data_IF_226507535903
#
_entry.id   IF_226507535903
#
_cell.length_a   1.000
_cell.length_b   1.000
_cell.length_c   1.000
_cell.angle_alpha   90.00
_cell.angle_beta   90.00
_cell.angle_gamma   90.00
#
_symmetry.space_group_name_H-M   'P 1'
#
loop_
_entity.id
_entity.type
_entity.pdbx_description
1 polymer ?
#
# COMPACT_ATOMS: atom_id res chain seq x y z
N UNK A 1 -16.39 27.05 -18.35
CA UNK A 1 -16.63 28.05 -16.90
C UNK A 1 -15.30 26.72 -16.00
N UNK A 2 -14.03 27.39 -16.06
CA UNK A 2 -13.18 26.58 -15.21
C UNK A 2 -12.45 27.61 -13.72
N UNK A 3 -12.64 27.40 -12.99
CA UNK A 3 -11.77 28.32 -11.96
C UNK A 3 -10.71 27.43 -11.42
N UNK A 4 -9.52 27.85 -12.07
CA UNK A 4 -8.35 27.98 -11.30
C UNK A 4 -7.85 28.86 -9.66
N UNK A 5 -8.11 28.51 -8.87
CA UNK A 5 -7.26 28.43 -7.53
C UNK A 5 -6.03 28.76 -7.69
N UNK A 6 -5.09 30.24 -7.62
CA UNK A 6 -3.83 30.22 -7.52
C UNK A 6 -3.59 30.60 -5.99
N UNK A 7 -3.02 29.21 -5.25
CA UNK A 7 -2.67 29.62 -3.91
C UNK A 7 -1.10 30.19 -3.78
N UNK A 8 -0.81 31.47 -3.11
CA UNK A 8 0.42 31.66 -3.10
C UNK A 8 0.67 30.85 -2.45
N UNK A 9 2.23 30.45 -2.20
CA UNK A 9 2.87 29.72 -1.12
C UNK A 9 3.97 30.88 -0.71
N UNK A 10 3.62 31.47 0.22
CA UNK A 10 4.93 32.23 1.12
C UNK A 10 5.78 31.37 1.67
N UNK A 11 6.73 31.36 1.26
CA UNK A 11 8.02 30.67 1.34
C UNK A 11 8.68 31.28 2.57
N UNK A 12 8.68 31.23 4.11
CA UNK A 12 9.15 31.52 5.36
C UNK A 12 10.55 31.16 5.29
N UNK A 13 11.74 31.41 5.01
CA UNK A 13 13.02 31.82 5.67
C UNK A 13 13.46 31.89 6.91
N UNK A 14 13.51 31.22 7.80
CA UNK A 14 13.86 32.03 9.52
C UNK A 14 15.27 32.05 9.72
N UNK A 15 16.25 33.05 10.15
CA UNK A 15 17.14 32.60 10.12
C UNK A 15 17.53 32.54 12.09
N UNK A 16 18.25 32.21 12.55
CA UNK A 16 18.37 31.80 14.41
C UNK A 16 18.74 33.20 15.16
N UNK A 17 18.59 33.93 15.98
CA UNK A 17 18.39 34.01 17.11
C UNK A 17 17.11 34.91 17.86
N UNK A 18 17.75 34.44 19.32
CA UNK A 18 17.73 35.10 20.25
C UNK A 18 17.02 34.68 21.47
N UNK A 19 17.74 34.30 22.64
CA UNK A 19 17.60 33.77 23.95
C UNK A 19 16.89 34.41 24.96
N UNK A 20 16.02 33.33 25.91
CA UNK A 20 15.55 33.40 26.77
C UNK A 20 14.86 34.80 27.84
N UNK A 21 13.52 34.79 28.16
CA UNK A 21 13.35 34.69 29.45
C UNK A 21 11.95 34.40 30.32
N UNK A 22 11.31 33.97 31.28
CA UNK A 22 9.69 32.97 31.30
C UNK A 22 9.16 33.76 32.07
N UNK A 23 7.83 33.35 32.20
CA UNK A 23 6.63 33.93 32.72
C UNK A 23 5.48 32.75 32.67
N UNK A 24 4.92 32.20 34.10
CA UNK A 24 3.73 31.77 34.77
C UNK A 24 2.82 31.40 34.08
N UNK A 25 2.41 30.37 34.94
CA UNK A 25 1.29 29.34 34.67
C UNK A 25 -0.60 30.23 34.68
N UNK A 26 -1.05 29.21 33.79
CA UNK A 26 -2.81 29.96 34.79
C UNK A 26 -3.68 28.68 34.43
N UNK A 27 -4.09 27.90 35.13
CA UNK A 27 -5.22 26.73 34.87
C UNK A 27 -6.40 27.64 34.20
N UNK A 28 -7.18 26.91 33.54
CA UNK A 28 -9.02 27.21 33.14
C UNK A 28 -9.25 25.93 32.67
N UNK A 29 -10.73 25.56 33.65
CA UNK A 29 -11.38 24.68 33.90
C UNK A 29 -12.19 24.78 32.67
N UNK A 30 -12.54 24.05 31.75
CA UNK A 30 -14.16 24.02 31.25
C UNK A 30 -14.59 22.51 30.65
N UNK A 31 -15.49 22.26 31.27
CA UNK A 31 -16.38 21.17 31.44
C UNK A 31 -17.27 21.52 30.49
N UNK A 32 -17.45 20.69 29.32
CA UNK A 32 -18.01 20.88 28.16
C UNK A 32 -19.14 19.36 28.40
N UNK A 33 -20.97 19.69 28.16
CA UNK A 33 -21.12 18.38 28.02
C UNK A 33 -21.42 17.86 26.43
N UNK A 34 -21.47 17.01 25.95
CA UNK A 34 -21.73 16.03 25.27
C UNK A 34 -23.30 16.32 24.53
N UNK A 35 -23.82 16.47 23.87
CA UNK A 35 -25.36 16.35 23.03
C UNK A 35 -25.14 15.84 21.69
N UNK A 36 -25.19 15.01 21.47
CA UNK A 36 -25.76 13.99 20.11
C UNK A 36 -27.15 13.99 19.98
N UNK A 37 -27.58 13.99 18.89
CA UNK A 37 -28.76 13.51 18.35
C UNK A 37 -28.29 12.73 17.07
N UNK A 38 -29.29 11.65 17.28
CA UNK A 38 -29.11 10.13 16.51
C UNK A 38 -30.64 9.87 16.31
N UNK A 39 -30.95 9.79 14.62
CA UNK A 39 -32.06 8.78 14.59
C UNK A 39 -33.43 9.09 14.46
N UNK A 40 -34.16 9.22 13.23
CA UNK A 40 -35.09 8.37 13.18
C UNK A 40 -35.27 8.12 11.42
N UNK A 41 -35.77 6.88 11.30
CA UNK A 41 -36.07 6.10 10.27
C UNK A 41 -38.06 6.56 10.09
N UNK A 42 -38.70 6.66 8.88
CA UNK A 42 -39.28 6.59 8.35
C UNK A 42 -39.25 6.24 6.35
N UNK A 43 -40.14 5.13 6.44
CA UNK A 43 -40.07 4.21 5.09
C UNK A 43 -41.59 4.39 4.56
N UNK A 44 -41.73 4.37 3.41
CA UNK A 44 -42.88 4.13 2.41
C UNK A 44 -43.70 5.50 1.65
N UNK A 45 -44.14 5.62 0.96
CA UNK A 45 -44.90 4.93 -0.37
C UNK A 45 -45.10 5.69 -1.28
N UNK A 46 -45.16 5.13 -2.65
CA UNK A 46 -45.61 5.17 -3.75
C UNK A 46 -45.95 6.47 -4.20
N UNK A 47 -46.03 6.98 -5.94
CA UNK A 47 -46.85 7.06 -6.63
C UNK A 47 -46.12 6.89 -8.21
N UNK A 48 -46.57 6.39 -9.08
CA UNK A 48 -46.17 6.84 -10.52
C UNK A 48 -47.29 7.66 -11.21
N UNK A 49 -46.90 8.67 -11.77
CA UNK A 49 -47.18 9.32 -12.70
C UNK A 49 -46.88 9.47 -14.05
N UNK A 50 -47.22 8.36 -15.27
CA UNK A 50 -47.08 9.42 -16.95
C UNK A 50 -47.68 10.38 -17.01
N UNK A 51 -47.93 11.23 -17.66
CA UNK A 51 -48.42 11.73 -18.46
C UNK A 51 -48.08 12.61 -19.20
N UNK A 52 -47.97 12.54 -20.59
CA UNK A 52 -47.68 12.78 -22.21
C UNK A 52 -48.38 14.46 -22.38
N UNK A 53 -47.39 15.41 -23.02
CA UNK A 53 -47.65 15.62 -24.29
C UNK A 53 -46.87 16.63 -25.28
N UNK A 54 -46.34 16.04 -26.20
CA UNK A 54 -46.30 16.27 -27.93
C UNK A 54 -45.77 17.83 -28.32
N UNK A 55 -45.34 17.58 -29.63
CA UNK A 55 -45.05 18.73 -30.99
C UNK A 55 -43.76 19.41 -30.93
N UNK A 56 -43.01 19.35 -32.02
CA UNK A 56 -42.92 19.97 -33.19
C UNK A 56 -42.03 19.14 -33.79
N UNK A 57 -42.31 18.54 -34.92
CA UNK A 57 -41.12 17.69 -35.46
C UNK A 57 -40.38 18.54 -36.63
N UNK A 58 -39.15 17.78 -36.93
CA UNK A 58 -37.82 18.13 -37.83
C UNK A 58 -37.44 17.10 -38.70
N UNK A 59 -38.17 17.01 -39.96
CA UNK A 59 -38.02 15.12 -40.39
C UNK A 59 -36.77 15.68 -41.48
N UNK A 60 -36.40 14.83 -41.39
CA UNK A 60 -34.93 14.20 -42.85
C UNK A 60 -33.51 13.94 -42.55
N UNK A 61 -33.12 12.75 -41.96
CA UNK A 61 -31.83 12.10 -42.95
C UNK A 61 -31.89 10.83 -42.20
N UNK A 62 -32.81 9.76 -42.77
CA UNK A 62 -32.29 8.79 -42.60
C UNK A 62 -31.64 8.17 -44.10
N UNK A 63 -30.37 7.09 -44.03
CA UNK A 63 -30.10 6.63 -44.50
C UNK A 63 -28.69 6.54 -45.07
N UNK A 64 -27.58 6.44 -43.99
CA UNK A 64 -26.45 5.77 -44.08
C UNK A 64 -25.82 4.40 -43.43
N UNK A 65 -25.75 3.34 -44.03
CA UNK A 65 -24.93 2.13 -43.16
C UNK A 65 -25.39 1.40 -42.08
N UNK A 66 -26.38 0.90 -42.32
CA UNK A 66 -26.74 -0.64 -41.86
C UNK A 66 -24.99 -1.62 -41.80
N UNK A 67 -24.71 -1.43 -40.74
CA UNK A 67 -23.43 -2.22 -40.28
C UNK A 67 -22.79 -2.54 -39.15
N UNK A 68 -23.18 -2.18 -37.99
CA UNK A 68 -22.91 -2.53 -36.82
C UNK A 68 -23.50 -2.63 -36.29
N UNK A 69 -24.33 -4.33 -35.97
CA UNK A 69 -25.02 -5.13 -35.59
C UNK A 69 -24.39 -6.23 -35.16
N UNK A 70 -23.44 -6.59 -34.77
CA UNK A 70 -23.47 -7.94 -33.86
C UNK A 70 -21.95 -7.70 -33.97
N UNK A 71 -21.38 -6.92 -32.31
CA UNK A 71 -20.22 -7.46 -31.59
C UNK A 71 -20.04 -6.83 -30.04
N UNK A 72 -21.06 -7.95 -29.41
CA UNK A 72 -21.19 -8.35 -27.85
C UNK A 72 -20.38 -9.15 -27.95
N UNK A 73 -19.45 -8.44 -27.30
CA UNK A 73 -18.16 -9.66 -26.44
C UNK A 73 -18.88 -9.90 -24.97
N UNK A 74 -19.21 -11.81 -24.56
CA UNK A 74 -19.64 -11.89 -23.98
C UNK A 74 -18.37 -11.39 -22.51
N UNK A 75 -19.30 -10.81 -21.78
CA UNK A 75 -18.56 -9.82 -20.57
C UNK A 75 -18.31 -11.17 -19.63
N UNK A 76 -17.35 -11.74 -19.67
CA UNK A 76 -17.42 -12.82 -18.73
C UNK A 76 -18.20 -12.26 -16.99
N UNK A 77 -19.07 -12.93 -16.68
CA UNK A 77 -19.07 -13.05 -15.40
C UNK A 77 -18.57 -12.51 -14.44
N UNK A 78 -18.74 -11.62 -14.06
CA UNK A 78 -17.40 -10.93 -12.89
C UNK A 78 -17.92 -11.74 -11.52
N UNK A 79 -17.57 -12.40 -10.95
CA UNK A 79 -18.10 -13.07 -9.87
C UNK A 79 -18.56 -12.13 -8.96
N UNK A 80 -19.48 -11.94 -7.97
CA UNK A 80 -20.41 -11.26 -6.90
C UNK A 80 -19.07 -10.58 -6.83
N UNK A 81 -19.21 -9.60 -6.30
CA UNK A 81 -17.87 -8.77 -5.53
C UNK A 81 -17.67 -9.10 -3.72
N UNK A 82 -18.19 -9.76 -3.27
CA UNK A 82 -18.49 -10.85 -2.09
C UNK A 82 -17.29 -12.11 -2.49
N UNK A 83 -17.26 -12.81 -3.77
CA UNK A 83 -16.94 -13.69 -3.85
C UNK A 83 -15.67 -13.18 -4.16
N UNK A 84 -15.46 -12.23 -5.14
CA UNK A 84 -13.95 -12.05 -5.19
C UNK A 84 -13.26 -11.70 -3.65
N UNK A 85 -14.03 -10.48 -3.08
CA UNK A 85 -12.89 -10.61 -1.95
C UNK A 85 -12.81 -11.73 -0.83
N UNK A 86 -13.35 -12.85 -0.97
CA UNK A 86 -13.60 -13.89 -0.26
C UNK A 86 -12.59 -14.75 -0.95
N UNK A 87 -12.55 -14.58 -2.09
CA UNK A 87 -11.38 -15.51 -2.67
C UNK A 87 -9.76 -14.50 -2.65
N UNK A 88 -9.59 -13.36 -2.42
CA UNK A 88 -8.77 -12.58 -2.19
C UNK A 88 -8.10 -12.81 -0.91
N UNK A 89 -9.10 -12.77 0.19
CA UNK A 89 -9.22 -12.82 1.31
C UNK A 89 -8.33 -14.77 1.69
N UNK A 90 -8.52 -15.46 0.76
CA UNK A 90 -7.99 -16.53 1.03
C UNK A 90 -6.50 -16.41 0.59
N UNK A 91 -6.33 -16.24 -0.43
CA UNK A 91 -4.96 -15.82 -1.19
C UNK A 91 -3.59 -15.30 0.13
N UNK A 92 -4.47 -13.78 0.59
CA UNK A 92 -3.53 -12.98 1.81
C UNK A 92 -3.50 -14.13 2.69
N UNK A 93 -4.60 -14.59 3.03
CA UNK A 93 -4.25 -15.65 4.15
C UNK A 93 -3.47 -16.94 4.16
N UNK A 94 -2.75 -17.50 2.78
CA UNK A 94 -2.25 -18.41 2.42
C UNK A 94 -0.50 -18.26 2.50
N UNK A 95 -0.89 -16.32 1.55
CA UNK A 95 1.04 -15.79 2.15
C UNK A 95 0.91 -15.26 3.29
N UNK A 96 0.45 -15.08 3.94
CA UNK A 96 0.81 -14.81 5.49
C UNK A 96 1.06 -16.43 6.75
N UNK A 97 0.19 -17.48 5.79
CA UNK A 97 1.16 -18.42 6.43
C UNK A 97 2.44 -18.85 5.80
N UNK A 98 2.69 -18.10 5.09
CA UNK A 98 3.76 -18.48 4.38
C UNK A 98 5.15 -17.18 4.98
N UNK A 99 4.19 -16.55 5.95
CA UNK A 99 5.14 -15.72 6.55
C UNK A 99 5.23 -14.67 5.56
N UNK A 100 4.45 -14.06 4.75
CA UNK A 100 4.39 -13.02 3.65
C UNK A 100 3.60 -12.09 3.93
N UNK A 101 3.93 -10.62 4.19
CA UNK A 101 3.28 -9.79 4.16
C UNK A 101 3.44 -8.81 3.43
N UNK A 102 1.87 -8.24 3.04
CA UNK A 102 2.33 -7.23 1.33
C UNK A 102 1.91 -5.46 2.31
N UNK A 103 2.62 -4.57 1.85
CA UNK A 103 2.67 -3.34 1.70
C UNK A 103 2.08 -2.97 0.13
N UNK A 104 0.81 -3.06 -0.41
CA UNK A 104 0.62 -2.52 -1.89
C UNK A 104 -0.12 -1.87 -2.06
N UNK A 105 -0.62 -0.38 -1.20
CA UNK A 105 -1.31 0.61 -1.08
C UNK A 105 -0.46 1.96 -0.42
N UNK A 106 -1.21 2.93 -0.74
CA UNK A 106 -1.06 4.15 0.18
C UNK A 106 -0.69 3.94 1.45
N UNK A 107 0.36 4.37 2.53
CA UNK A 107 0.20 3.76 4.10
C UNK A 107 -0.80 5.19 4.54
N UNK A 108 -1.94 4.63 5.11
CA UNK A 108 -2.71 5.37 6.39
C UNK A 108 -2.84 4.33 7.61
N UNK A 109 -3.20 4.92 8.48
CA UNK A 109 -3.64 4.13 9.76
C UNK A 109 -3.75 2.68 9.64
N UNK A 110 -4.95 2.52 8.43
CA UNK A 110 -5.85 1.39 8.31
C UNK A 110 -4.85 0.53 8.12
N UNK A 111 -4.06 0.35 6.98
CA UNK A 111 -2.98 -0.18 6.38
C UNK A 111 -1.85 -0.86 7.67
N UNK A 112 -1.61 0.22 8.11
CA UNK A 112 -0.35 0.15 9.15
C UNK A 112 -0.80 -0.47 10.01
N UNK A 113 -2.21 -0.09 10.72
CA UNK A 113 -2.39 -1.20 12.03
C UNK A 113 -3.05 -2.89 11.02
N UNK A 114 -3.01 -2.94 10.20
CA UNK A 114 -3.33 -4.53 9.43
C UNK A 114 -1.70 -5.06 8.99
N UNK A 115 -0.54 -4.37 8.81
CA UNK A 115 0.42 -4.70 8.64
C UNK A 115 1.28 -5.12 9.92
N UNK A 116 1.17 -3.76 11.09
CA UNK A 116 1.94 -4.03 12.93
C UNK A 116 1.02 -5.40 13.20
N UNK A 117 -0.11 -5.29 12.99
CA UNK A 117 -0.61 -6.96 12.95
C UNK A 117 -0.54 -8.35 12.72
N UNK A 118 -0.52 -8.39 11.60
CA UNK A 118 -0.04 -9.34 11.00
C UNK A 118 2.02 -9.67 11.01
N UNK A 119 2.26 -8.59 11.31
CA UNK A 119 4.19 -8.69 12.17
C UNK A 119 3.74 -9.10 13.62
N UNK A 120 3.52 -8.78 13.93
CA UNK A 120 3.33 -8.98 15.48
C UNK A 120 2.56 -10.54 16.17
N UNK A 121 1.91 -11.08 15.10
CA UNK A 121 1.13 -12.51 15.05
C UNK A 121 2.18 -13.23 14.36
N UNK A 122 2.98 -13.20 13.24
CA UNK A 122 3.80 -13.81 12.92
C UNK A 122 5.20 -13.87 13.72
N UNK A 123 5.57 -13.13 14.48
CA UNK A 123 6.77 -13.07 15.41
C UNK A 123 6.05 -14.16 16.57
N UNK A 124 5.55 -13.86 16.96
CA UNK A 124 4.52 -14.50 18.18
C UNK A 124 3.95 -16.37 18.07
N UNK A 125 3.78 -16.33 16.29
CA UNK A 125 3.83 -17.81 16.03
C UNK A 125 4.98 -18.36 16.13
N UNK A 126 6.08 -17.65 15.62
CA UNK A 126 7.73 -18.38 15.65
C UNK A 126 8.78 -17.19 15.28
N UNK A 127 9.06 -16.98 16.59
CA UNK A 127 10.48 -15.31 16.81
C UNK A 127 12.10 -15.85 16.02
N UNK A 128 11.73 -16.78 15.13
CA UNK A 128 13.36 -17.69 15.07
C UNK A 128 13.05 -17.42 13.07
N UNK A 129 11.96 -17.74 12.79
CA UNK A 129 11.80 -17.59 11.28
C UNK A 129 11.76 -16.17 10.41
N UNK A 130 12.39 -16.16 9.57
CA UNK A 130 12.35 -14.73 8.50
C UNK A 130 10.76 -14.68 8.21
N UNK A 131 10.43 -13.20 8.09
CA UNK A 131 8.68 -12.29 8.10
C UNK A 131 9.37 -11.71 6.52
N UNK A 132 8.84 -11.90 5.88
CA UNK A 132 8.84 -11.05 4.58
C UNK A 132 8.08 -10.52 4.27
N UNK A 133 8.40 -8.77 4.29
CA UNK A 133 7.60 -7.63 4.00
C UNK A 133 8.03 -6.99 2.79
N UNK A 134 7.15 -7.74 1.61
CA UNK A 134 6.54 -6.67 0.07
C UNK A 134 6.29 -5.68 0.31
N UNK A 135 7.22 -4.28 -0.57
CA UNK A 135 6.76 -3.00 -0.38
C UNK A 135 6.13 -2.38 -1.63
N UNK A 136 5.38 -2.31 -2.26
CA UNK A 136 5.01 -1.22 -3.37
C UNK A 136 4.25 -0.18 -3.06
N UNK A 137 4.96 0.65 -2.82
CA UNK A 137 3.91 2.06 -2.04
C UNK A 137 4.61 3.18 -2.25
N UNK A 138 3.78 4.43 -2.40
CA UNK A 138 4.27 5.86 -2.74
C UNK A 138 4.55 6.28 -1.66
N UNK A 139 4.27 5.53 -0.51
CA UNK A 139 4.24 5.95 1.02
C UNK A 139 2.99 6.70 1.55
N UNK A 140 3.27 7.44 2.66
CA UNK A 140 1.94 8.33 3.23
C UNK A 140 2.34 8.53 4.57
N UNK A 141 0.74 8.65 5.61
CA UNK A 141 0.86 9.67 6.48
C UNK A 141 2.48 8.80 7.37
N UNK A 142 3.04 10.00 8.34
CA UNK A 142 4.57 9.81 9.18
C UNK A 142 4.24 9.17 9.91
N UNK A 143 3.18 9.27 11.29
CA UNK A 143 2.86 8.70 12.13
C UNK A 143 2.45 7.23 12.08
N UNK A 144 1.60 6.64 10.50
CA UNK A 144 1.33 5.32 10.83
C UNK A 144 2.84 4.76 9.95
N UNK A 145 3.65 5.46 9.68
CA UNK A 145 4.82 4.98 9.14
C UNK A 145 5.83 4.29 9.56
N UNK A 146 6.26 5.74 11.28
CA UNK A 146 7.02 5.20 12.33
C UNK A 146 6.20 3.93 13.32
N UNK A 147 4.94 4.14 13.49
CA UNK A 147 4.27 3.09 14.05
C UNK A 147 5.04 1.32 13.56
N UNK A 148 4.75 1.41 12.20
CA UNK A 148 5.24 -0.04 11.53
C UNK A 148 6.41 -0.18 11.76
N UNK A 149 7.51 1.23 11.61
CA UNK A 149 8.85 1.40 11.93
C UNK A 149 9.18 0.58 13.34
N UNK A 150 8.85 0.89 14.25
CA UNK A 150 8.70 0.51 15.33
C UNK A 150 8.56 -1.36 16.06
N UNK A 151 7.67 -1.46 15.21
CA UNK A 151 7.25 -2.81 15.17
C UNK A 151 7.71 -3.57 14.05
N UNK A 152 8.45 -3.34 13.23
CA UNK A 152 9.44 -3.70 13.00
C UNK A 152 11.23 -4.06 13.84
N UNK A 153 11.27 -2.87 14.46
CA UNK A 153 12.30 -3.08 15.52
C UNK A 153 12.07 -3.98 16.85
N UNK A 154 10.94 -3.73 17.12
CA UNK A 154 10.12 -4.95 18.00
C UNK A 154 10.26 -6.71 17.87
N UNK A 155 10.16 -6.87 16.74
CA UNK A 155 9.68 -8.21 16.38
C UNK A 155 11.62 -9.23 17.04
N UNK A 156 10.97 -10.06 16.94
CA UNK A 156 12.26 -10.92 17.09
C UNK A 156 12.82 -11.47 16.14
N UNK A 157 11.83 -12.33 15.38
CA UNK A 157 11.82 -12.51 14.06
C UNK A 157 12.65 -11.37 13.43
N UNK A 158 13.62 -12.06 12.46
CA UNK A 158 14.14 -11.08 11.29
C UNK A 158 13.21 -10.60 10.25
N UNK A 159 12.91 -9.32 10.46
CA UNK A 159 12.30 -8.94 8.90
C UNK A 159 13.02 -8.39 7.53
N UNK A 160 12.85 -9.41 6.88
CA UNK A 160 13.20 -9.17 5.50
C UNK A 160 12.02 -8.53 5.00
N UNK A 161 12.90 -6.74 4.17
CA UNK A 161 12.13 -6.50 3.77
C UNK A 161 12.63 -5.93 1.83
N UNK A 162 11.13 -6.00 0.87
CA UNK A 162 11.44 -6.69 -0.42
C UNK A 162 10.68 -5.63 -1.37
N UNK A 163 11.17 -4.40 -1.75
CA UNK A 163 10.67 -3.53 -2.85
C UNK A 163 10.48 -4.00 -4.19
N UNK A 164 9.16 -4.09 -4.19
CA UNK A 164 9.00 -3.81 -5.49
C UNK A 164 8.38 -3.08 -6.34
N UNK A 165 7.89 -2.77 -7.84
CA UNK A 165 7.61 -1.54 -8.20
C UNK A 165 8.52 -0.37 -8.07
N UNK A 166 7.43 0.36 -6.84
CA UNK A 166 7.90 1.72 -6.17
C UNK A 166 7.44 1.65 -4.92
N UNK A 167 9.20 1.75 -3.91
CA UNK A 167 9.11 2.16 -2.86
C UNK A 167 9.47 3.78 -2.81
N UNK A 168 8.53 4.54 -2.18
CA UNK A 168 8.56 5.78 -2.16
C UNK A 168 8.66 6.87 -0.73
N UNK A 169 9.08 7.74 -0.34
CA UNK A 169 8.92 8.88 0.27
C UNK A 169 8.57 7.82 2.63
N UNK A 170 8.06 7.59 3.12
CA UNK A 170 7.98 6.63 4.22
C UNK A 170 7.71 5.25 3.62
N UNK A 171 7.85 4.87 2.62
CA UNK A 171 7.87 3.63 2.30
C UNK A 171 8.92 3.29 2.03
N UNK A 172 9.57 3.97 1.93
CA UNK A 172 11.35 3.73 1.62
C UNK A 172 11.77 3.82 3.29
N UNK A 173 11.42 4.70 3.84
CA UNK A 173 12.04 4.19 4.99
C UNK A 173 12.06 3.10 5.68
N UNK A 174 10.59 2.63 5.61
CA UNK A 174 10.34 0.78 5.96
C UNK A 174 10.97 0.23 5.27
N UNK A 175 11.39 0.45 3.60
CA UNK A 175 12.50 -0.73 2.83
C UNK A 175 13.53 -0.61 4.05
N UNK A 176 13.51 0.54 4.26
CA UNK A 176 15.37 0.74 4.52
C UNK A 176 14.97 0.01 6.35
N UNK A 177 14.25 0.00 7.06
CA UNK A 177 14.14 -0.71 8.25
C UNK A 177 14.10 -2.12 8.58
N UNK A 178 14.12 -2.27 7.74
CA UNK A 178 14.65 -4.42 7.49
C UNK A 178 15.59 -5.10 8.28
N UNK A 179 15.63 -6.10 8.29
CA UNK A 179 17.03 -6.47 9.59
C UNK A 179 17.66 -6.29 8.06
N UNK A 180 19.33 -5.91 8.87
CA UNK A 180 20.76 -5.66 7.98
C UNK A 180 20.67 -6.92 7.72
N UNK A 181 21.30 -6.68 6.32
CA UNK A 181 21.66 -7.36 5.27
C UNK A 181 20.09 -9.03 4.58
N UNK A 182 19.55 -8.09 4.94
CA UNK A 182 18.01 -8.85 4.21
C UNK A 182 16.91 -7.59 3.41
N UNK A 183 17.54 -6.54 3.18
CA UNK A 183 16.99 -5.44 2.61
C UNK A 183 17.11 -5.41 1.05
N UNK A 184 16.35 -5.80 0.00
CA UNK A 184 16.30 -6.36 -0.99
C UNK A 184 15.27 -5.54 -1.95
N UNK A 185 15.67 -5.46 -3.44
CA UNK A 185 14.57 -4.86 -4.09
C UNK A 185 14.40 -6.02 -5.55
N UNK A 186 14.09 -5.36 -5.98
CA UNK A 186 14.11 -6.08 -7.84
C UNK A 186 14.57 -5.13 -8.75
N UNK A 187 14.60 -6.00 -9.61
CA UNK A 187 15.54 -5.02 -10.56
C UNK A 187 15.07 -3.75 -11.18
N UNK A 188 13.75 -3.97 -11.15
CA UNK A 188 13.09 -2.53 -12.00
C UNK A 188 12.22 -1.90 -10.98
N UNK A 189 12.66 -2.26 -9.74
CA UNK A 189 12.19 -1.31 -8.29
C UNK A 189 12.86 0.15 -8.38
N UNK A 190 12.03 1.30 -8.42
CA UNK A 190 12.71 2.50 -7.82
C UNK A 190 12.26 2.64 -6.45
N UNK A 191 13.37 2.98 -5.61
CA UNK A 191 13.45 3.62 -4.74
C UNK A 191 13.24 5.18 -4.54
N UNK A 192 12.62 5.49 -3.95
CA UNK A 192 12.27 7.91 -3.66
C UNK A 192 12.45 7.69 -1.80
N UNK A 193 13.75 8.77 -1.63
CA UNK A 193 13.41 9.58 -0.50
C UNK A 193 13.25 11.09 -0.68
N UNK A 194 12.65 11.51 0.42
CA UNK A 194 12.55 13.00 0.44
C UNK A 194 12.40 13.13 1.48
N UNK A 195 12.32 14.35 2.31
CA UNK A 195 11.77 15.96 3.46
C UNK A 195 10.48 14.97 3.50
N UNK A 196 10.25 15.26 4.85
CA UNK A 196 8.94 15.01 5.30
C UNK A 196 8.17 16.10 5.01
N UNK A 197 6.20 16.07 4.36
CA UNK A 197 6.02 16.94 3.89
C UNK A 197 4.65 17.22 4.40
N UNK A 198 4.54 18.21 4.78
CA UNK A 198 2.88 18.83 5.78
C UNK A 198 2.15 20.35 5.40
N UNK A 199 1.39 20.35 6.10
CA UNK A 199 0.55 21.77 6.39
C UNK A 199 0.92 22.35 7.41
N UNK A 200 1.00 24.06 7.71
CA UNK A 200 0.76 24.59 8.81
C UNK A 200 -0.40 25.80 8.50
N UNK A 201 -1.41 25.70 9.33
CA UNK A 201 -2.34 26.76 9.23
C UNK A 201 -2.92 26.74 10.52
N UNK A 202 -3.78 28.22 10.96
CA UNK A 202 -4.94 28.51 12.46
C UNK A 202 -3.94 29.86 12.88
N UNK A 203 -4.15 29.42 13.71
CA UNK A 203 -3.40 30.86 14.53
C UNK A 203 -2.25 31.16 14.85
N UNK A 204 -1.33 32.34 14.53
CA UNK A 204 0.21 32.02 14.87
C UNK A 204 0.59 30.86 15.45
N UNK A 205 0.48 31.04 16.95
CA UNK A 205 0.74 29.93 17.80
C UNK A 205 0.87 28.21 17.17
N UNK A 206 -0.51 27.90 16.71
CA UNK A 206 -0.99 26.84 16.20
C UNK A 206 0.01 26.66 15.21
N UNK A 207 0.24 27.92 14.23
CA UNK A 207 1.29 27.68 12.97
C UNK A 207 2.78 27.07 13.03
N UNK A 208 3.15 27.81 14.61
CA UNK A 208 4.28 28.05 15.36
C UNK A 208 4.34 26.39 15.54
N UNK A 209 3.46 25.35 16.37
CA UNK A 209 3.40 24.34 16.80
C UNK A 209 3.67 23.30 15.70
N UNK A 210 3.02 23.65 14.74
CA UNK A 210 2.84 22.20 14.10
C UNK A 210 3.93 22.56 12.65
N UNK A 211 4.77 23.59 12.32
CA UNK A 211 6.02 23.76 11.93
C UNK A 211 7.34 23.15 12.85
N UNK A 212 7.08 23.39 14.10
CA UNK A 212 8.29 22.63 14.79
C UNK A 212 7.71 20.91 14.66
N UNK A 213 6.54 20.57 14.87
CA UNK A 213 6.50 18.77 14.84
C UNK A 213 6.81 18.72 13.19
N UNK A 214 6.66 19.18 12.47
CA UNK A 214 7.25 19.04 10.65
C UNK A 214 8.48 18.84 11.03
N UNK A 215 9.39 19.86 11.59
CA UNK A 215 11.03 19.97 11.79
C UNK A 215 11.42 18.54 12.90
N UNK A 216 10.20 18.48 13.51
CA UNK A 216 10.84 16.87 14.27
C UNK A 216 11.02 15.69 13.84
N UNK A 217 9.67 15.46 13.02
CA UNK A 217 9.39 14.35 11.94
C UNK A 217 11.13 14.46 11.16
N UNK A 218 11.30 15.66 10.25
CA UNK A 218 12.13 16.01 9.80
C UNK A 218 14.14 15.37 10.00
N UNK A 219 13.98 15.63 11.51
CA UNK A 219 15.15 15.23 12.06
C UNK A 219 15.05 14.00 12.70
N UNK A 220 13.75 13.47 13.10
CA UNK A 220 13.84 12.66 13.28
C UNK A 220 14.20 11.18 11.86
N UNK A 221 13.90 11.18 10.54
CA UNK A 221 14.08 10.89 9.62
C UNK A 221 15.52 11.10 8.99
N UNK A 222 16.33 11.85 9.12
CA UNK A 222 17.95 12.48 8.79
C UNK A 222 18.35 11.18 10.00
N UNK A 223 18.03 11.35 10.88
CA UNK A 223 18.66 10.66 12.41
C UNK A 223 18.51 9.02 12.03
N UNK A 224 17.19 8.41 11.80
CA UNK A 224 17.18 6.97 11.33
C UNK A 224 17.99 6.68 9.72
N UNK A 225 17.55 7.75 8.42
CA UNK A 225 18.43 6.91 7.40
C UNK A 225 20.13 7.04 7.42
N UNK A 226 20.68 7.98 8.37
CA UNK A 226 21.87 8.49 8.55
C UNK A 226 22.34 7.13 9.24
N UNK A 227 22.02 6.73 10.24
CA UNK A 227 22.25 5.66 11.22
C UNK A 227 22.20 4.63 10.31
N UNK A 228 21.17 4.35 9.33
CA UNK A 228 20.94 2.77 8.75
C UNK A 228 21.78 2.53 7.10
N UNK A 229 22.10 4.23 6.93
CA UNK A 229 22.91 3.65 5.61
C UNK A 229 24.22 4.04 6.09
N UNK A 230 25.05 4.63 7.04
CA UNK A 230 26.07 5.31 7.36
C UNK A 230 26.70 6.18 7.24
N UNK A 231 25.73 7.21 6.35
CA UNK A 231 26.06 9.11 5.60
C UNK A 231 25.97 9.52 7.23
N UNK A 232 26.68 11.07 6.66
CA UNK A 232 26.70 11.49 7.91
C UNK A 232 24.87 12.80 7.96
N UNK A 233 24.70 12.87 9.39
CA UNK A 233 23.29 13.90 9.42
C UNK A 233 23.16 15.02 8.27
N UNK A 234 24.45 15.35 8.30
CA UNK A 234 24.31 16.72 7.33
C UNK A 234 24.26 16.32 5.61
N UNK A 235 24.84 15.45 5.49
CA UNK A 235 24.79 14.83 3.68
C UNK A 235 23.34 14.42 3.54
N UNK A 236 22.91 13.89 4.39
CA UNK A 236 21.50 13.21 4.34
C UNK A 236 20.61 14.43 4.73
N UNK A 237 20.25 15.27 5.59
CA UNK A 237 19.71 16.70 4.99
C UNK A 237 19.61 17.18 3.66
N UNK A 238 20.91 17.27 3.37
CA UNK A 238 20.94 17.71 1.92
C UNK A 238 20.72 16.97 0.84
N UNK A 239 20.24 15.85 1.24
CA UNK A 239 20.05 14.16 0.29
C UNK A 239 18.58 14.00 0.16
N UNK A 240 18.01 15.18 1.21
CA UNK A 240 16.46 14.19 1.57
C UNK A 240 16.57 15.73 0.85
N UNK A 241 16.55 16.77 0.94
CA UNK A 241 15.55 18.39 0.26
C UNK A 241 14.78 18.20 -0.60
N UNK A 242 15.15 17.71 -1.96
CA UNK A 242 14.41 17.54 -3.32
C UNK A 242 14.33 15.73 -3.38
N UNK A 243 13.38 15.27 -4.03
CA UNK A 243 12.87 14.30 -4.25
C UNK A 243 14.10 13.68 -5.06
N UNK A 244 14.42 12.45 -4.39
CA UNK A 244 16.04 11.86 -5.27
C UNK A 244 15.43 10.34 -5.39
N UNK A 245 15.55 10.44 -6.59
CA UNK A 245 15.37 8.35 -6.88
C UNK A 245 16.08 8.00 -7.20
N UNK A 246 16.31 6.68 -6.92
CA UNK A 246 17.97 5.12 -6.88
C UNK A 246 17.15 4.29 -7.82
N UNK A 247 17.89 3.79 -8.78
CA UNK A 247 17.43 2.27 -9.12
C UNK A 247 18.07 1.40 -7.62
N UNK A 248 17.70 0.17 -8.09
CA UNK A 248 18.39 -0.89 -6.95
C UNK A 248 19.64 -0.84 -6.46
N UNK A 249 20.20 -0.73 -7.85
CA UNK A 249 21.97 -0.69 -7.42
C UNK A 249 22.20 0.43 -6.79
N UNK A 250 22.14 2.05 -7.31
CA UNK A 250 22.31 3.06 -6.49
C UNK A 250 22.06 3.21 -5.08
N UNK A 251 20.63 2.48 -4.49
CA UNK A 251 20.14 2.61 -3.40
C UNK A 251 21.47 1.19 -2.51
N UNK A 252 21.65 0.33 -3.11
CA UNK A 252 22.62 -0.34 -2.31
C UNK A 252 23.97 0.07 -1.93
N UNK A 253 24.54 0.70 -3.25
CA UNK A 253 25.54 2.27 -3.10
C UNK A 253 25.42 2.94 -1.89
N UNK A 254 24.13 3.56 -1.76
CA UNK A 254 23.92 4.49 -0.89
C UNK A 254 23.57 3.77 0.30
N UNK A 255 22.94 2.70 0.50
CA UNK A 255 23.00 1.80 1.95
C UNK A 255 21.79 1.75 2.13
N UNK A 256 20.67 2.14 1.66
CA UNK A 256 19.44 2.00 1.89
C UNK A 256 18.76 0.50 1.86
N UNK A 257 19.20 -0.23 0.96
CA UNK A 257 19.20 -1.43 0.91
C UNK A 257 20.40 -2.53 0.57
N UNK A 258 20.57 -3.85 1.10
CA UNK A 258 21.84 -5.00 1.37
C UNK A 258 21.62 -5.16 -0.66
N UNK A 259 20.90 -5.75 -0.92
CA UNK A 259 21.12 -6.60 -2.30
C UNK A 259 19.70 -5.91 -3.21
N UNK A 260 20.08 -6.36 -4.42
CA UNK A 260 19.11 -6.47 -5.89
C UNK A 260 18.75 -8.23 -5.88
N UNK A 261 17.53 -8.82 -5.92
CA UNK A 261 16.71 -10.05 -6.34
C UNK A 261 17.48 -10.21 -7.88
N UNK A 262 18.17 -10.90 -8.28
CA UNK A 262 18.00 -10.97 -9.41
C UNK A 262 17.54 -12.71 -9.58
N UNK A 263 17.41 -12.76 -10.99
CA UNK A 263 16.45 -14.33 -11.02
C UNK A 263 17.31 -15.46 -10.49
N UNK A 264 18.70 -15.81 -9.69
CA UNK A 264 19.21 -16.57 -9.10
C UNK A 264 19.17 -16.70 -7.66
N UNK A 265 18.45 -15.79 -7.18
CA UNK A 265 18.63 -15.18 -5.51
C UNK A 265 17.17 -15.89 -5.04
N UNK A 266 16.57 -15.88 -5.80
CA UNK A 266 15.27 -16.74 -5.16
C UNK A 266 15.33 -17.79 -4.20
N UNK A 267 15.20 -17.91 -2.70
CA UNK A 267 15.32 -18.81 -2.20
C UNK A 267 13.99 -19.66 -2.60
N UNK A 268 13.94 -21.00 -2.99
CA UNK A 268 12.76 -21.67 -3.36
C UNK A 268 11.75 -21.93 -2.42
N UNK A 269 10.42 -21.19 -2.83
CA UNK A 269 9.06 -21.88 -2.08
C UNK A 269 9.68 -23.18 -2.73
N UNK A 270 9.65 -24.18 -1.31
CA UNK A 270 9.42 -25.32 -1.58
C UNK A 270 8.52 -25.82 -2.54
N UNK A 271 9.27 -26.77 -3.62
CA UNK A 271 8.57 -27.21 -4.51
C UNK A 271 6.99 -28.01 -4.43
N UNK A 272 6.04 -27.38 -4.63
CA UNK A 272 4.60 -28.39 -4.93
C UNK A 272 5.13 -29.75 -5.40
N UNK A 273 4.82 -30.90 -4.77
CA UNK A 273 4.97 -32.19 -5.31
C UNK A 273 4.85 -32.64 -6.99
N UNK A 274 5.72 -33.19 -7.23
CA UNK A 274 5.97 -33.13 -8.68
C UNK A 274 5.31 -33.92 -9.71
N UNK A 275 4.03 -34.29 -9.63
CA UNK A 275 2.99 -34.67 -10.44
C UNK A 275 1.54 -33.94 -10.11
N UNK A 276 1.33 -33.29 -10.81
CA UNK A 276 0.18 -33.05 -11.31
C UNK A 276 -0.31 -33.24 -13.25
N UNK A 277 -0.58 -34.78 -13.48
CA UNK A 277 -0.62 -34.83 -15.02
C UNK A 277 -1.68 -33.92 -15.36
N UNK A 278 -1.49 -32.83 -16.12
CA UNK A 278 -2.96 -32.34 -16.21
C UNK A 278 -3.53 -32.66 -17.57
N UNK A 279 -2.85 -33.51 -18.70
CA UNK A 279 -3.53 -34.00 -19.49
C UNK A 279 -3.07 -35.67 -19.97
N UNK A 280 -4.39 -36.42 -20.11
CA UNK A 280 -3.71 -37.91 -20.78
C UNK A 280 -3.17 -38.07 -21.82
N UNK A 281 -1.93 -38.84 -21.72
CA UNK A 281 -1.17 -38.75 -22.76
C UNK A 281 -1.56 -40.00 -23.72
N UNK A 282 -1.72 -39.37 -24.89
CA UNK A 282 -2.41 -40.17 -25.47
C UNK A 282 -1.84 -40.86 -26.69
N UNK A 283 -0.60 -41.26 -25.85
CA UNK A 283 -0.21 -43.09 -26.01
C UNK A 283 -0.54 -44.10 -25.46
N UNK A 284 -1.33 -44.01 -24.35
CA UNK A 284 -2.04 -45.14 -23.57
C UNK A 284 -3.25 -45.24 -24.08
N UNK A 285 -3.82 -44.52 -25.08
CA UNK A 285 -5.19 -44.37 -26.15
C UNK A 285 -4.88 -45.39 -26.98
N UNK A 286 -3.10 -46.12 -27.43
CA UNK A 286 -3.08 -47.12 -28.46
C UNK A 286 -3.75 -47.92 -27.60
N UNK A 287 -2.68 -48.20 -26.19
CA UNK A 287 -2.86 -49.56 -25.63
C UNK A 287 -3.97 -50.20 -25.18
N UNK A 288 -4.88 -49.26 -24.95
CA UNK A 288 -6.21 -50.10 -24.41
C UNK A 288 -7.60 -48.17 -24.75
N UNK A 289 -7.93 -48.28 -25.99
CA UNK A 289 -8.38 -47.25 -26.37
C UNK A 289 -10.29 -47.24 -25.64
N UNK A 290 -10.32 -47.74 -25.05
CA UNK A 290 -11.43 -48.17 -23.84
C UNK A 290 -11.40 -46.88 -22.94
N UNK A 291 -9.97 -47.40 -21.77
CA UNK A 291 -9.50 -46.71 -20.95
C UNK A 291 -9.86 -44.97 -21.26
N UNK A 292 -9.39 -44.54 -22.29
CA UNK A 292 -9.09 -42.96 -23.01
C UNK A 292 -10.43 -42.57 -23.03
N UNK A 293 -11.98 -43.61 -23.25
CA UNK A 293 -13.14 -42.74 -23.77
C UNK A 293 -13.92 -42.69 -22.56
N UNK A 294 -13.50 -43.28 -21.74
CA UNK A 294 -14.55 -43.88 -20.42
C UNK A 294 -13.37 -43.62 -19.23
N UNK A 295 -12.67 -42.69 -19.11
CA UNK A 295 -11.79 -42.92 -17.17
C UNK A 295 -12.63 -43.34 -16.34
N UNK A 296 -12.55 -44.24 -15.73
CA UNK A 296 -12.94 -44.78 -14.44
C UNK A 296 -12.75 -44.63 -13.35
N UNK A 297 -13.37 -43.05 -12.84
CA UNK A 297 -12.76 -42.53 -11.66
C UNK A 297 -12.90 -43.15 -10.63
N UNK A 298 -12.51 -42.87 -9.42
CA UNK A 298 -13.02 -43.87 -8.22
C UNK A 298 -13.74 -42.88 -7.79
N UNK A 299 -14.89 -43.38 -6.46
CA UNK A 299 -15.83 -42.94 -6.04
C UNK A 299 -15.78 -42.13 -4.88
N UNK A 300 -14.57 -42.11 -4.87
CA UNK A 300 -13.65 -41.15 -3.52
C UNK A 300 -12.85 -40.25 -4.21
N UNK A 301 -12.74 -39.86 -5.20
CA UNK A 301 -12.28 -38.46 -6.13
C UNK A 301 -13.66 -37.95 -6.57
N UNK A 302 -15.20 -38.26 -5.84
CA UNK A 302 -16.20 -37.37 -5.85
C UNK A 302 -16.60 -36.73 -4.89
N UNK A 303 -15.80 -35.99 -3.93
CA UNK A 303 -16.53 -34.90 -3.06
C UNK A 303 -15.36 -34.15 -2.87
#
# INVERSE_FOLDING_TARGET
MGCLNFATQVSIQVSPAIKNSPLSVSRVNHRASFDLPYSRAGRCLLANSHASTSTIASSAEERIGSFYSSMTIPFAAQAPPAAQKAAEADVMARLLEQRIVFLGCSLDDFAADAIVSQLLLLDAQDPNKDIRLFINSSGGTMSAAMGVFDVIQLCRAPVSTIAIGFAASTAAILLASGTKGKRLAMPNARIMVHQPMGGASGQAIDVEIQAKEIMHHKNNVINILSEITGRSPQQMEDDLDRDRFYSPLEAVEYGIIDGVIDKDAMVPLAPMPEKISRRPDYKDAEVDPRKFLTPVIPDDEIF
#
